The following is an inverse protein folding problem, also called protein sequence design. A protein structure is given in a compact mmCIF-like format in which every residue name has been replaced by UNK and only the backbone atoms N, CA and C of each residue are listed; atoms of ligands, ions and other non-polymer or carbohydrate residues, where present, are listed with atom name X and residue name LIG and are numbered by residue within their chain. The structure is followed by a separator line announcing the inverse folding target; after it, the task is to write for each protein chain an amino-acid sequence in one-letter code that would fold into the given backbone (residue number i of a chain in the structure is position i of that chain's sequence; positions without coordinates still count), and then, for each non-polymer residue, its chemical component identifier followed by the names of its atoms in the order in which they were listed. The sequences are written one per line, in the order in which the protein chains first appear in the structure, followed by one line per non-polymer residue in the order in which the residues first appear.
data_IF_213237149626
#
_entry.id   IF_213237149626
#
_cell.length_a   1.000
_cell.length_b   1.000
_cell.length_c   1.000
_cell.angle_alpha   90.00
_cell.angle_beta   90.00
_cell.angle_gamma   90.00
#
_symmetry.space_group_name_H-M   'P 1'
#
loop_
_entity.id
_entity.type
_entity.pdbx_description
1 polymer ?
#
# COMPACT_ATOMS: atom_id res chain seq x y z
N UNK A 1 -15.09 -3.31 51.04
CA UNK A 1 -15.90 -3.37 50.04
C UNK A 1 -14.66 -3.39 48.29
N UNK A 2 -14.04 -4.17 48.12
CA UNK A 2 -13.54 -3.97 46.95
C UNK A 2 -14.09 -3.84 45.39
N UNK A 3 -14.10 -2.86 44.81
CA UNK A 3 -14.51 -2.78 43.57
C UNK A 3 -13.29 -3.41 42.64
N UNK A 4 -13.84 -4.45 41.98
CA UNK A 4 -13.45 -5.42 40.64
C UNK A 4 -13.53 -5.03 39.22
N UNK A 5 -12.54 -4.19 38.60
CA UNK A 5 -12.15 -4.42 37.57
C UNK A 5 -13.28 -3.92 36.20
N UNK A 6 -13.11 -2.74 35.46
CA UNK A 6 -13.21 -2.09 34.42
C UNK A 6 -12.93 -3.81 33.38
N UNK A 7 -13.62 -4.56 32.82
CA UNK A 7 -13.65 -5.20 31.69
C UNK A 7 -13.17 -4.49 30.35
N UNK A 8 -12.03 -4.36 29.95
CA UNK A 8 -11.67 -3.61 28.70
C UNK A 8 -12.21 -4.41 27.77
N UNK A 9 -13.62 -4.52 27.43
CA UNK A 9 -14.08 -5.11 26.09
C UNK A 9 -12.93 -4.93 25.18
N UNK A 10 -12.35 -5.84 24.43
CA UNK A 10 -10.91 -5.77 23.86
C UNK A 10 -11.71 -5.59 22.06
N UNK A 11 -11.77 -4.39 21.49
CA UNK A 11 -12.23 -3.88 20.72
C UNK A 11 -11.74 -4.84 19.44
N UNK A 12 -12.03 -6.02 19.42
CA UNK A 12 -11.57 -7.33 18.23
C UNK A 12 -12.01 -6.68 16.59
N UNK A 13 -11.75 -5.76 16.77
CA UNK A 13 -11.29 -5.03 15.66
C UNK A 13 -10.79 -6.19 14.37
N UNK A 14 -11.26 -6.77 13.46
CA UNK A 14 -10.57 -7.82 13.12
C UNK A 14 -9.00 -7.32 12.04
N UNK A 15 -8.72 -8.39 12.63
CA UNK A 15 -6.78 -8.27 11.71
C UNK A 15 -7.17 -8.38 10.21
N UNK A 16 -7.01 -7.03 9.82
CA UNK A 16 -6.87 -6.91 8.05
C UNK A 16 -5.77 -7.37 7.99
N UNK A 17 -5.32 -8.60 7.53
CA UNK A 17 -4.02 -8.76 6.59
C UNK A 17 -3.73 -8.06 5.54
N UNK A 18 -3.07 -6.75 5.81
CA UNK A 18 -2.52 -5.74 4.49
C UNK A 18 -1.45 -6.12 3.81
N UNK A 19 -1.22 -7.36 2.47
CA UNK A 19 -0.02 -7.13 1.98
C UNK A 19 0.27 -6.03 1.21
N UNK A 20 1.59 -5.52 1.42
CA UNK A 20 2.52 -4.64 0.57
C UNK A 20 3.56 -5.16 -0.42
N UNK A 21 2.84 -5.03 -1.86
CA UNK A 21 4.39 -5.45 -2.66
C UNK A 21 4.60 -4.33 -3.03
N UNK A 22 5.85 -4.43 -3.10
CA UNK A 22 6.77 -3.33 -3.36
C UNK A 22 7.51 -3.83 -4.88
N UNK A 23 7.33 -2.89 -5.96
CA UNK A 23 8.10 -3.30 -7.08
C UNK A 23 8.87 -2.39 -7.34
N UNK A 24 10.00 -2.75 -7.60
CA UNK A 24 11.05 -2.37 -8.32
C UNK A 24 12.09 -1.73 -7.14
N UNK A 25 13.26 -0.96 -7.37
CA UNK A 25 14.27 -1.34 -6.08
C UNK A 25 13.98 -0.37 -4.61
N UNK A 26 14.57 -1.73 -3.80
CA UNK A 26 15.03 -1.54 -2.13
C UNK A 26 15.81 -0.68 -1.55
N UNK A 27 17.04 0.32 -2.46
CA UNK A 27 17.67 0.99 -2.07
C UNK A 27 17.57 2.34 -2.30
N UNK A 28 16.01 2.61 -2.04
CA UNK A 28 15.57 4.09 -2.49
C UNK A 28 15.06 4.28 -1.38
N UNK A 29 14.94 5.96 -0.83
CA UNK A 29 14.67 6.64 0.60
C UNK A 29 13.47 6.28 0.55
N UNK A 30 12.56 6.23 -0.30
CA UNK A 30 10.67 5.85 -0.37
C UNK A 30 10.60 4.61 0.35
N UNK A 31 11.60 3.37 0.05
CA UNK A 31 11.27 1.81 0.33
C UNK A 31 12.09 2.48 2.16
N UNK A 32 12.83 2.78 2.34
CA UNK A 32 13.31 2.82 3.95
C UNK A 32 11.83 3.40 4.55
N UNK A 33 12.17 4.62 4.26
CA UNK A 33 10.10 5.05 4.72
C UNK A 33 9.37 4.75 4.93
N UNK A 34 8.69 4.13 4.00
CA UNK A 34 7.90 3.47 4.38
C UNK A 34 8.28 1.93 5.36
N UNK A 35 9.16 1.74 5.38
CA UNK A 35 9.15 0.63 6.19
C UNK A 35 9.42 0.98 7.73
N UNK A 36 9.90 2.09 7.85
CA UNK A 36 9.57 2.78 8.98
C UNK A 36 8.28 3.52 9.21
N UNK A 37 8.27 4.03 8.74
CA UNK A 37 6.32 4.49 8.87
C UNK A 37 5.91 3.30 9.26
N UNK A 38 5.52 1.88 8.85
CA UNK A 38 5.38 0.84 8.82
C UNK A 38 5.39 0.38 10.06
N UNK A 39 6.60 0.20 10.36
CA UNK A 39 6.96 0.00 12.02
C UNK A 39 6.76 1.32 13.33
N UNK A 40 6.60 2.50 12.89
CA UNK A 40 5.69 3.25 13.76
C UNK A 40 4.53 3.31 14.43
N UNK A 41 4.52 3.91 15.26
CA UNK A 41 3.22 4.29 16.44
C UNK A 41 2.31 5.28 15.31
N UNK A 42 2.30 5.36 14.24
CA UNK A 42 1.86 6.53 13.22
C UNK A 42 1.21 5.67 11.99
N UNK A 43 1.43 4.69 12.05
CA UNK A 43 1.00 3.67 11.07
C UNK A 43 -0.90 3.18 11.82
N UNK A 44 -1.79 3.37 10.94
CA UNK A 44 -3.03 3.13 11.77
C UNK A 44 -3.22 1.82 12.00
N UNK A 45 -2.39 1.22 12.59
CA UNK A 45 -2.72 -0.27 13.40
C UNK A 45 -1.67 -0.78 14.06
N UNK A 46 -1.78 -1.08 15.21
CA UNK A 46 -1.66 -2.32 16.17
C UNK A 46 -2.62 -3.02 16.96
N UNK A 47 -3.04 -3.99 17.34
CA UNK A 47 -2.39 -5.33 17.85
C UNK A 47 -2.67 -6.23 17.08
N UNK A 48 -2.92 -7.08 16.07
CA UNK A 48 -3.27 -8.03 15.41
C UNK A 48 -2.67 -8.28 13.64
N UNK A 49 -2.74 -6.64 13.33
CA UNK A 49 -2.34 -7.06 11.89
C UNK A 49 -0.91 -7.01 11.55
N UNK A 50 -0.15 -7.88 10.41
CA UNK A 50 1.11 -8.08 10.09
C UNK A 50 1.31 -7.90 8.59
N UNK A 51 2.17 -6.75 8.53
CA UNK A 51 1.68 -5.88 7.39
C UNK A 51 2.77 -6.68 6.73
N UNK A 52 3.06 -7.43 5.51
CA UNK A 52 4.03 -7.92 5.02
C UNK A 52 4.62 -7.34 3.67
N UNK A 53 5.52 -6.85 3.64
CA UNK A 53 6.37 -6.80 2.53
C UNK A 53 6.43 -7.34 1.62
N UNK A 54 6.47 -7.31 0.47
CA UNK A 54 6.88 -8.91 -0.52
C UNK A 54 7.53 -7.80 -1.46
N UNK A 55 8.80 -8.25 -1.89
CA UNK A 55 9.63 -7.37 -2.47
C UNK A 55 9.39 -8.35 -4.01
N UNK A 56 9.16 -7.56 -5.37
CA UNK A 56 9.14 -7.74 -6.62
C UNK A 56 10.08 -6.86 -7.39
N UNK A 57 11.30 -7.97 -7.60
CA UNK A 57 12.25 -7.12 -9.05
C UNK A 57 12.28 -7.39 -9.97
N UNK A 58 11.25 -8.13 -10.54
CA UNK A 58 10.68 -8.50 -11.63
C UNK A 58 9.83 -7.55 -12.19
N UNK A 59 9.37 -7.05 -13.59
CA UNK A 59 8.77 -5.68 -14.10
C UNK A 59 7.09 -6.21 -14.18
N UNK A 60 6.60 -7.43 -13.54
CA UNK A 60 5.29 -7.76 -13.27
C UNK A 60 5.01 -8.52 -11.39
N UNK A 61 5.10 -8.12 -10.73
CA UNK A 61 4.73 -9.07 -9.65
C UNK A 61 3.89 -10.38 -9.44
N UNK A 62 4.17 -11.03 -8.81
CA UNK A 62 3.43 -12.11 -8.81
C UNK A 62 2.81 -12.30 -7.79
N UNK A 63 1.34 -11.39 -8.06
CA UNK A 63 0.35 -11.79 -7.41
C UNK A 63 -0.72 -12.71 -7.16
N UNK A 64 -0.56 -12.96 -6.27
CA UNK A 64 -1.95 -13.98 -5.00
C UNK A 64 -3.14 -13.61 -5.98
N UNK A 65 -4.18 -14.99 -6.73
CA UNK A 65 -5.90 -14.57 -7.14
C UNK A 65 -6.55 -14.17 -6.06
N UNK A 66 -7.03 -13.04 -6.15
CA UNK A 66 -7.65 -11.74 -4.76
C UNK A 66 -9.10 -12.70 -4.90
N UNK A 67 -9.70 -13.96 -4.00
CA UNK A 67 -10.45 -14.39 -3.49
C UNK A 67 -11.77 -13.54 -3.06
N UNK A 68 -11.52 -11.95 -3.19
CA UNK A 68 -12.28 -11.14 -2.30
C UNK A 68 -12.44 -10.87 -1.09
N UNK A 69 -11.43 -11.37 -0.65
CA UNK A 69 -11.13 -11.58 1.01
C UNK A 69 -10.14 -10.06 2.03
N UNK A 70 -9.79 -9.39 1.08
CA UNK A 70 -8.87 -8.45 1.27
C UNK A 70 -8.21 -7.61 0.21
N UNK A 71 -8.18 -6.96 -0.45
CA UNK A 71 -7.27 -5.89 -1.46
C UNK A 71 -6.08 -5.24 -0.53
N UNK A 72 -4.99 -6.57 -1.27
CA UNK A 72 -3.55 -6.41 -1.59
C UNK A 72 -3.13 -4.86 -2.06
N UNK A 73 -1.47 -4.11 -1.53
CA UNK A 73 -1.40 -2.85 -2.01
C UNK A 73 -0.33 -3.15 -2.72
N UNK A 74 -0.23 -2.95 -4.15
CA UNK A 74 0.81 -2.50 -4.95
C UNK A 74 1.51 -1.50 -5.04
N UNK A 75 3.06 -1.03 -4.71
CA UNK A 75 3.49 -0.26 -4.79
C UNK A 75 4.51 -0.14 -5.78
N UNK A 76 4.27 0.77 -6.69
CA UNK A 76 4.92 0.71 -8.25
C UNK A 76 6.18 1.97 -8.40
N UNK A 77 7.19 1.18 -8.10
CA UNK A 77 8.60 2.48 -8.23
C UNK A 77 8.58 3.29 -9.58
N UNK A 78 8.36 4.59 -9.43
CA UNK A 78 8.39 5.18 -10.84
C UNK A 78 9.83 5.24 -11.00
N UNK A 79 10.42 4.51 -12.62
CA UNK A 79 11.84 4.42 -13.31
C UNK A 79 12.41 6.09 -13.53
N UNK A 80 13.40 6.10 -13.31
CA UNK A 80 14.42 7.88 -13.82
C UNK A 80 14.13 7.67 -15.39
N UNK A 81 14.05 6.91 -15.98
CA UNK A 81 13.58 6.86 -17.52
C UNK A 81 12.20 7.44 -17.92
N UNK A 82 11.44 7.59 -16.42
CA UNK A 82 10.17 8.17 -16.97
C UNK A 82 8.61 6.55 -16.92
N UNK A 83 7.68 7.14 -16.57
CA UNK A 83 6.52 6.09 -16.48
C UNK A 83 5.69 5.44 -17.45
N UNK A 84 6.55 5.80 -18.71
CA UNK A 84 5.57 5.07 -20.52
C UNK A 84 5.07 3.51 -20.37
N UNK A 85 6.68 2.65 -19.51
CA UNK A 85 6.13 1.25 -19.44
C UNK A 85 5.83 0.86 -18.34
N UNK A 86 5.74 1.24 -17.62
CA UNK A 86 5.01 1.37 -15.65
C UNK A 86 3.82 1.57 -16.21
N UNK A 87 2.83 2.42 -17.03
CA UNK A 87 1.56 2.28 -16.77
C UNK A 87 1.02 1.14 -17.71
N UNK A 88 1.90 0.63 -18.76
CA UNK A 88 1.59 -0.61 -19.55
C UNK A 88 1.69 -1.77 -18.50
N UNK A 89 2.39 -1.88 -17.43
CA UNK A 89 2.43 -2.94 -16.59
C UNK A 89 1.23 -2.93 -15.68
N UNK A 90 1.23 -1.38 -14.98
CA UNK A 90 0.37 -1.40 -14.00
C UNK A 90 -1.20 -1.78 -15.33
N UNK A 91 -1.53 -1.52 -15.96
CA UNK A 91 -2.82 -1.70 -17.05
C UNK A 91 -3.04 -3.35 -17.07
N UNK A 92 -1.53 -3.69 -17.95
CA UNK A 92 -1.41 -5.23 -17.64
C UNK A 92 -2.08 -6.04 -15.88
N UNK A 93 -1.41 -5.69 -14.67
CA UNK A 93 -1.67 -6.06 -13.68
C UNK A 93 -2.73 -5.81 -13.02
N UNK A 94 -3.61 -4.91 -13.56
CA UNK A 94 -4.93 -4.39 -13.55
C UNK A 94 -6.13 -5.64 -14.54
N UNK A 95 -5.77 -5.44 -15.41
CA UNK A 95 -7.03 -6.45 -16.17
C UNK A 95 -6.31 -8.29 -15.68
N UNK A 96 -5.36 -7.97 -15.25
CA UNK A 96 -5.11 -9.77 -14.72
C UNK A 96 -5.36 -10.35 -14.25
N UNK A 97 -5.23 -9.53 -12.82
CA UNK A 97 -5.20 -9.28 -11.04
C UNK A 97 -6.20 -8.15 -10.50
N UNK A 98 -7.43 -8.79 -10.83
CA UNK A 98 -8.22 -7.33 -10.15
C UNK A 98 -8.37 -7.32 -8.67
N UNK A 99 -8.23 -5.89 -8.50
CA UNK A 99 -8.78 -6.30 -6.80
C UNK A 99 -8.12 -6.08 -5.97
N UNK A 100 -6.41 -5.20 -6.52
CA UNK A 100 -5.36 -5.17 -5.80
C UNK A 100 -5.86 -3.27 -5.69
N UNK A 101 -5.40 -2.42 -4.40
CA UNK A 101 -4.63 -1.28 -4.55
C UNK A 101 -3.54 -0.90 -5.62
N UNK A 102 -3.47 -0.41 -6.35
CA UNK A 102 -2.18 0.66 -6.81
C UNK A 102 -1.47 1.59 -6.53
N UNK A 103 -0.30 1.91 -6.38
CA UNK A 103 0.20 3.12 -5.73
C UNK A 103 1.60 3.33 -6.79
N UNK A 104 1.64 4.54 -6.72
CA UNK A 104 3.26 4.40 -7.23
C UNK A 104 4.13 5.97 -6.20
N UNK A 105 5.52 5.10 -5.96
CA UNK A 105 6.54 6.00 -5.09
C UNK A 105 7.14 6.48 -5.94
N UNK A 106 7.93 7.62 -6.10
CA UNK A 106 8.82 8.30 -7.16
C UNK A 106 8.38 9.85 -7.25
N UNK A 107 9.19 10.48 -8.55
CA UNK A 107 9.50 11.52 -8.79
C UNK A 107 8.48 11.30 -10.08
N UNK A 108 7.72 12.45 -10.31
CA UNK A 108 6.56 12.62 -11.07
C UNK A 108 6.00 13.81 -11.49
N UNK A 109 6.29 14.08 -12.81
CA UNK A 109 5.31 15.76 -12.80
C UNK A 109 3.98 15.73 -12.77
N UNK A 110 3.35 16.79 -12.94
CA UNK A 110 1.89 16.69 -12.52
C UNK A 110 0.94 16.09 -13.61
N UNK A 111 1.71 15.97 -15.08
CA UNK A 111 1.12 15.16 -16.48
C UNK A 111 1.27 13.46 -16.09
N UNK A 112 2.26 13.58 -15.47
CA UNK A 112 2.54 11.79 -15.28
C UNK A 112 1.81 11.30 -14.22
N UNK A 113 1.53 12.39 -13.09
CA UNK A 113 0.47 11.72 -12.07
C UNK A 113 -0.53 11.66 -12.54
N UNK A 114 -1.07 12.61 -13.77
CA UNK A 114 -2.68 12.26 -14.25
C UNK A 114 -2.71 10.87 -14.99
N UNK A 115 -1.45 10.48 -15.99
CA UNK A 115 -1.63 9.18 -17.06
C UNK A 115 -1.98 8.01 -15.57
N UNK A 116 -0.77 8.33 -14.66
CA UNK A 116 -1.11 7.33 -13.36
C UNK A 116 -2.11 6.97 -12.61
N UNK A 117 -2.69 8.28 -12.33
CA UNK A 117 -4.42 7.96 -12.14
C UNK A 117 -5.61 7.55 -12.98
N UNK A 118 -5.22 7.70 -14.14
CA UNK A 118 -6.26 7.54 -15.76
C UNK A 118 -6.07 5.80 -16.04
N UNK A 119 -4.43 5.54 -15.56
CA UNK A 119 -4.85 3.85 -15.63
C UNK A 119 -4.60 3.13 -14.15
N UNK A 120 -5.56 4.09 -13.22
CA UNK A 120 -5.91 3.30 -12.57
C UNK A 120 -5.31 3.17 -10.53
N UNK A 121 -3.85 3.92 -10.63
CA UNK A 121 -3.68 4.23 -9.34
C UNK A 121 -4.38 5.04 -8.84
N UNK A 122 -4.46 4.40 -7.17
CA UNK A 122 -5.04 5.00 -6.25
C UNK A 122 -4.49 6.22 -5.91
N UNK A 123 -3.06 6.34 -5.88
CA UNK A 123 -2.41 7.51 -5.11
C UNK A 123 -0.99 7.52 -5.47
N UNK A 124 -0.25 8.71 -5.28
CA UNK A 124 0.73 8.58 -5.35
C UNK A 124 1.86 9.54 -4.29
N UNK A 125 2.83 8.79 -4.26
CA UNK A 125 4.03 9.34 -3.41
C UNK A 125 5.53 9.71 -3.89
N UNK A 126 5.92 10.95 -3.73
CA UNK A 126 6.11 12.05 -3.71
C UNK A 126 7.19 11.83 -2.58
N UNK A 127 6.92 12.07 -1.36
CA UNK A 127 7.86 12.53 0.01
C UNK A 127 7.21 11.04 0.75
N UNK A 128 8.19 10.93 1.73
CA UNK A 128 7.96 10.04 2.99
C UNK A 128 6.64 10.50 3.78
N UNK A 129 6.30 11.94 4.19
CA UNK A 129 5.05 12.20 4.56
C UNK A 129 3.86 12.22 4.03
N UNK A 130 3.97 11.18 2.48
CA UNK A 130 3.11 11.20 2.03
C UNK A 130 2.35 9.84 2.28
N UNK A 131 3.05 8.83 2.51
CA UNK A 131 2.39 7.65 3.31
C UNK A 131 1.31 7.65 4.26
N UNK A 132 1.25 8.49 5.50
CA UNK A 132 0.25 8.37 5.90
C UNK A 132 -1.12 8.92 5.34
N UNK A 133 -1.16 9.58 4.47
CA UNK A 133 -2.51 10.34 3.57
C UNK A 133 -2.55 8.71 2.67
N UNK A 134 -1.51 8.36 1.93
CA UNK A 134 -1.97 7.04 1.37
C UNK A 134 -2.18 6.09 1.91
N UNK A 135 -1.98 5.39 3.34
CA UNK A 135 -2.50 4.54 3.53
C UNK A 135 -4.01 4.61 4.22
N UNK A 136 -4.44 5.86 4.12
CA UNK A 136 -5.75 6.21 4.52
C UNK A 136 -6.82 5.71 3.40
N UNK A 137 -6.08 6.04 2.38
CA UNK A 137 -7.04 5.80 1.01
C UNK A 137 -6.87 4.02 0.92
N UNK A 138 -6.15 3.16 1.11
CA UNK A 138 -5.77 1.96 0.62
C UNK A 138 -6.40 0.97 1.95
N UNK A 139 -6.38 1.43 3.37
CA UNK A 139 -7.16 0.76 4.45
C UNK A 139 -8.51 0.68 4.95
N UNK A 140 -9.72 -0.16 4.45
CA UNK A 140 -10.64 0.48 5.11
C UNK A 140 -10.92 0.75 5.87
N UNK A 141 -11.64 1.64 6.38
CA UNK A 141 -12.11 1.91 7.59
C UNK A 141 -12.95 1.09 8.38
N UNK A 142 -12.88 0.56 9.02
CA UNK A 142 -14.10 -0.37 9.84
C UNK A 142 -15.35 0.89 10.00
N UNK A 143 -16.17 0.57 9.29
CA UNK A 143 -17.37 1.31 9.38
C UNK A 143 -17.84 1.64 10.82
N UNK A 144 -18.07 2.24 11.21
CA UNK A 144 -18.40 2.44 12.48
C UNK A 144 -20.17 2.29 12.96
#
# INVERSE_FOLDING_TARGET
MTHPFLESTDDESPAIELTWWWVGPTDTTLYHDLVRWIASDRSPRRAKSTWEIIHSEGPIPSLPRSSGKQPGVVIWVIPETGIADLIKRIGEVRSTRPGYHHLTAGLASPNEQRFLTEVGTRGHVQHSKDWPKIANIVTPHPNK
#
